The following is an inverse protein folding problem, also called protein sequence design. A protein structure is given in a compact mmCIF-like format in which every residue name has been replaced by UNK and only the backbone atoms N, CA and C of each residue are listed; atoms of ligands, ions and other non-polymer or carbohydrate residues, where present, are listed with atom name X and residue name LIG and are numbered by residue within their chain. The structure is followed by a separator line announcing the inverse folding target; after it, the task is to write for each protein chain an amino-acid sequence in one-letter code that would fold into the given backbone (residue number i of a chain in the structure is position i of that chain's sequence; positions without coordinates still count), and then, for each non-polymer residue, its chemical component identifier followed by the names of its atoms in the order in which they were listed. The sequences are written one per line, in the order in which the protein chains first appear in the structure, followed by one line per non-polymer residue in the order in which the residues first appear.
data_IF_183908063674
#
_entry.id   IF_183908063674
#
_cell.length_a   1.000
_cell.length_b   1.000
_cell.length_c   1.000
_cell.angle_alpha   90.00
_cell.angle_beta   90.00
_cell.angle_gamma   90.00
#
_symmetry.space_group_name_H-M   'P 1'
#
loop_
_entity.id
_entity.type
_entity.pdbx_description
1 polymer ?
#
# COMPACT_ATOMS: atom_id res chain seq x y z
N UNK A 1 14.91 20.31 -13.57
CA UNK A 1 13.53 20.80 -14.53
C UNK A 1 12.79 19.34 -14.61
N UNK A 2 13.12 18.00 -14.93
CA UNK A 2 11.83 17.02 -15.29
C UNK A 2 11.82 16.68 -13.88
N UNK A 3 12.19 16.18 -12.85
CA UNK A 3 11.84 15.79 -11.43
C UNK A 3 10.81 16.54 -10.71
N UNK A 4 10.41 17.60 -10.87
CA UNK A 4 9.50 18.22 -10.03
C UNK A 4 8.56 17.55 -11.09
N UNK A 5 8.11 17.20 -11.79
CA UNK A 5 6.89 16.82 -12.73
C UNK A 5 6.19 15.37 -11.82
N UNK A 6 7.40 14.53 -11.75
CA UNK A 6 7.16 13.15 -11.50
C UNK A 6 6.77 13.22 -10.05
N UNK A 7 7.02 14.36 -8.90
CA UNK A 7 6.83 14.13 -7.58
C UNK A 7 5.33 14.98 -7.71
N UNK A 8 4.80 15.59 -8.73
CA UNK A 8 2.99 16.17 -8.72
C UNK A 8 2.63 15.25 -9.00
N UNK A 9 3.11 13.64 -9.62
CA UNK A 9 1.75 12.59 -9.89
C UNK A 9 1.87 11.30 -9.34
N UNK A 10 2.88 11.46 -8.29
CA UNK A 10 2.72 10.36 -7.15
C UNK A 10 1.85 10.82 -5.81
N UNK A 11 1.79 12.14 -5.86
CA UNK A 11 1.17 13.07 -4.81
C UNK A 11 -0.44 13.50 -5.30
N UNK A 12 -1.18 13.21 -6.08
CA UNK A 12 -2.42 12.98 -6.94
C UNK A 12 -3.22 11.71 -6.55
N UNK A 13 -1.98 10.94 -6.96
CA UNK A 13 -2.83 9.22 -6.28
C UNK A 13 -2.68 8.88 -5.11
N UNK A 14 -2.31 9.65 -3.85
CA UNK A 14 -2.19 9.02 -2.63
C UNK A 14 -3.46 9.57 -1.94
N UNK A 15 -4.16 11.00 -2.42
CA UNK A 15 -5.86 11.63 -1.85
C UNK A 15 -7.21 10.21 -1.86
N UNK A 16 -6.98 9.51 -2.41
CA UNK A 16 -7.75 8.64 -2.54
C UNK A 16 -8.09 7.29 -1.41
N UNK A 17 -7.47 7.48 -0.22
CA UNK A 17 -7.68 6.60 0.76
C UNK A 17 -8.44 6.60 1.41
N UNK A 18 -8.93 7.46 1.71
CA UNK A 18 -10.73 7.74 2.15
C UNK A 18 -11.65 6.85 1.07
N UNK A 19 -11.60 6.63 0.13
CA UNK A 19 -12.76 6.27 -0.90
C UNK A 19 -12.16 4.69 -0.92
N UNK A 20 -11.41 4.06 -0.67
CA UNK A 20 -11.31 3.01 -0.45
C UNK A 20 -11.56 2.33 0.86
N UNK A 21 -11.22 2.74 1.99
CA UNK A 21 -11.90 2.26 3.28
C UNK A 21 -13.33 2.42 3.50
N UNK A 22 -13.96 3.30 2.83
CA UNK A 22 -15.06 3.67 2.60
C UNK A 22 -16.00 2.24 1.48
N UNK A 23 -14.92 2.10 0.45
CA UNK A 23 -15.40 1.08 -0.60
C UNK A 23 -15.09 -0.43 0.11
N UNK A 24 -14.48 -0.82 1.13
CA UNK A 24 -13.66 -1.81 2.12
C UNK A 24 -15.15 -2.53 2.92
N UNK A 25 -16.37 -1.08 3.42
CA UNK A 25 -17.21 -1.51 4.17
C UNK A 25 -18.31 -2.40 2.83
N UNK A 26 -18.09 -1.43 1.79
CA UNK A 26 -19.51 -1.67 0.64
C UNK A 26 -19.06 -3.02 0.11
N UNK A 27 -17.85 -3.17 -0.34
CA UNK A 27 -17.62 -4.70 -0.83
C UNK A 27 -17.82 -5.73 0.17
N UNK A 28 -17.63 -5.69 1.31
CA UNK A 28 -17.88 -6.84 2.35
C UNK A 28 -19.70 -7.13 2.57
N UNK A 29 -20.42 -5.73 2.68
CA UNK A 29 -21.46 -5.90 2.96
C UNK A 29 -22.43 -6.57 1.40
N UNK A 30 -21.79 -5.82 0.32
CA UNK A 30 -22.33 -6.77 -0.56
C UNK A 30 -22.13 -7.71 -1.10
N UNK A 31 -21.20 -8.23 -0.58
CA UNK A 31 -20.05 -9.82 -0.58
C UNK A 31 -21.00 -10.54 -0.09
N UNK A 32 -21.42 -10.00 1.35
CA UNK A 32 -22.56 -10.75 2.26
C UNK A 32 -23.92 -10.86 2.17
N UNK A 33 -24.30 -9.42 1.18
CA UNK A 33 -25.46 -9.60 0.45
C UNK A 33 -26.01 -10.74 -0.77
N UNK A 34 -24.75 -10.31 -1.53
CA UNK A 34 -24.62 -11.65 -2.74
C UNK A 34 -24.48 -13.01 -1.92
N UNK A 35 -23.80 -13.79 -0.95
CA UNK A 35 -23.83 -14.56 -0.72
C UNK A 35 -25.37 -14.81 -0.23
N UNK A 36 -25.90 -14.36 0.76
CA UNK A 36 -27.31 -14.55 1.84
C UNK A 36 -28.39 -14.53 0.28
N UNK A 37 -28.35 -13.87 -0.81
CA UNK A 37 -29.33 -13.91 -1.87
C UNK A 37 -29.07 -15.33 -2.67
N UNK A 38 -27.81 -15.53 -2.93
CA UNK A 38 -27.45 -16.67 -3.23
C UNK A 38 -28.16 -17.86 -2.86
N UNK A 39 -27.69 -17.87 -0.95
CA UNK A 39 -28.35 -19.47 0.15
C UNK A 39 -29.84 -18.98 -0.43
N UNK A 40 -30.89 -17.76 -0.42
CA UNK A 40 -32.21 -17.75 -0.72
C UNK A 40 -32.61 -18.40 -1.72
N UNK A 41 -32.04 -18.42 -2.65
CA UNK A 41 -32.09 -18.82 -4.51
C UNK A 41 -32.18 -20.31 -4.10
N UNK A 42 -30.58 -20.98 -3.37
CA UNK A 42 -30.54 -22.04 -3.47
C UNK A 42 -32.07 -22.50 -2.19
N UNK A 43 -31.86 -22.06 -1.31
CA UNK A 43 -33.11 -22.31 -0.29
C UNK A 43 -34.55 -22.26 -1.26
N UNK A 44 -35.17 -21.58 -2.18
CA UNK A 44 -36.14 -21.45 -2.69
C UNK A 44 -36.10 -22.55 -3.79
N UNK A 45 -35.13 -22.75 -4.52
CA UNK A 45 -34.78 -23.82 -5.65
C UNK A 45 -35.32 -25.46 -4.95
N UNK A 46 -34.73 -25.58 -3.94
CA UNK A 46 -34.81 -26.79 -2.66
C UNK A 46 -36.02 -27.07 -2.25
N UNK A 47 -36.60 -25.37 -2.03
CA UNK A 47 -38.32 -25.90 -1.76
C UNK A 47 -39.37 -26.07 -2.86
N UNK A 48 -38.79 -25.46 -3.76
CA UNK A 48 -40.02 -26.16 -5.29
C UNK A 48 -39.56 -27.70 -5.54
N UNK A 49 -38.14 -28.00 -5.66
CA UNK A 49 -38.06 -29.41 -5.92
C UNK A 49 -38.76 -30.35 -4.72
N UNK A 50 -38.67 -29.74 -3.37
CA UNK A 50 -39.40 -31.09 -2.63
C UNK A 50 -40.67 -30.30 -2.18
N UNK A 51 -41.41 -29.25 -2.87
CA UNK A 51 -42.68 -28.87 -2.75
C UNK A 51 -43.36 -29.24 -3.71
N UNK A 52 -42.64 -29.80 -5.24
CA UNK A 52 -43.34 -30.15 -6.41
C UNK A 52 -44.36 -30.75 -6.38
N UNK A 53 -44.66 -31.60 -5.52
CA UNK A 53 -45.42 -32.70 -5.75
C UNK A 53 -47.04 -31.82 -5.26
N UNK A 54 -46.67 -30.98 -4.27
CA UNK A 54 -48.37 -30.42 -3.57
C UNK A 54 -48.46 -29.29 -4.68
N UNK A 55 -47.17 -28.78 -5.23
CA UNK A 55 -48.10 -27.54 -6.30
C UNK A 55 -48.22 -28.20 -7.82
N UNK A 56 -47.63 -29.24 -8.20
CA UNK A 56 -48.32 -30.39 -9.13
C UNK A 56 -49.73 -30.49 -8.90
N UNK A 57 -50.47 -30.98 -7.59
CA UNK A 57 -51.57 -31.13 -7.22
C UNK A 57 -52.73 -29.84 -6.81
N UNK A 58 -51.77 -28.36 -6.76
CA UNK A 58 -52.54 -27.90 -6.78
C UNK A 58 -52.52 -26.87 -8.47
N UNK A 59 -53.98 -26.87 -8.80
CA UNK A 59 -54.79 -26.50 -10.49
C UNK A 59 -53.67 -25.38 -11.01
N UNK A 60 -52.20 -25.26 -10.61
CA UNK A 60 -51.63 -23.79 -11.67
C UNK A 60 -51.39 -24.33 -12.89
N UNK A 61 -51.89 -23.33 -13.45
CA UNK A 61 -51.78 -23.52 -15.01
C UNK A 61 -50.15 -23.75 -15.65
N UNK A 62 -49.54 -24.77 -16.73
CA UNK A 62 -48.13 -25.07 -16.69
C UNK A 62 -47.41 -24.23 -17.17
N UNK A 63 -48.00 -22.83 -17.35
CA UNK A 63 -47.50 -21.76 -18.15
C UNK A 63 -46.68 -21.21 -16.74
N UNK A 64 -47.32 -21.30 -15.51
CA UNK A 64 -46.81 -20.75 -14.07
C UNK A 64 -45.55 -21.45 -13.99
N UNK A 65 -45.60 -22.80 -14.37
CA UNK A 65 -44.55 -23.70 -13.34
C UNK A 65 -43.45 -23.05 -14.54
N UNK A 66 -43.31 -23.03 -15.36
CA UNK A 66 -42.60 -22.70 -16.92
C UNK A 66 -41.62 -21.29 -16.28
N UNK A 67 -42.66 -20.56 -16.16
CA UNK A 67 -42.57 -19.73 -15.93
C UNK A 67 -41.76 -19.08 -14.40
N UNK A 68 -42.30 -19.91 -13.59
CA UNK A 68 -41.37 -19.61 -12.34
C UNK A 68 -39.84 -20.13 -12.41
N UNK A 69 -39.49 -21.74 -13.46
CA UNK A 69 -38.41 -22.25 -13.40
C UNK A 69 -37.34 -21.32 -14.41
N UNK A 70 -38.27 -20.21 -15.06
CA UNK A 70 -37.35 -19.53 -16.30
C UNK A 70 -36.75 -18.25 -15.24
N UNK A 71 -37.49 -17.80 -14.11
CA UNK A 71 -37.54 -16.36 -13.20
C UNK A 71 -36.23 -16.94 -12.39
N UNK A 72 -36.52 -18.31 -11.96
CA UNK A 72 -35.61 -18.84 -10.78
C UNK A 72 -33.74 -18.90 -11.69
N UNK A 73 -33.92 -19.92 -12.43
CA UNK A 73 -33.12 -20.26 -13.49
C UNK A 73 -32.67 -18.37 -14.59
N UNK A 74 -32.99 -17.66 -14.52
CA UNK A 74 -32.42 -16.26 -14.78
C UNK A 74 -31.61 -15.56 -13.78
N UNK A 75 -32.60 -15.80 -12.35
CA UNK A 75 -32.02 -14.91 -11.08
C UNK A 75 -30.74 -15.92 -10.25
N UNK A 76 -30.63 -17.44 -10.71
CA UNK A 76 -29.54 -17.60 -10.50
C UNK A 76 -28.16 -17.87 -11.21
N UNK A 77 -28.55 -17.23 -12.44
CA UNK A 77 -27.54 -17.06 -13.48
C UNK A 77 -26.85 -15.83 -13.61
N UNK A 78 -27.53 -14.85 -13.16
CA UNK A 78 -27.51 -13.38 -12.84
C UNK A 78 -26.54 -13.33 -11.46
N UNK A 79 -26.96 -14.31 -10.80
CA UNK A 79 -26.25 -14.22 -9.01
C UNK A 79 -24.70 -14.76 -9.39
N UNK A 80 -24.76 -15.59 -10.18
CA UNK A 80 -23.32 -16.52 -10.34
C UNK A 80 -22.58 -15.73 -11.36
N UNK A 81 -23.24 -15.04 -12.36
CA UNK A 81 -22.18 -13.93 -13.04
C UNK A 81 -21.79 -12.59 -12.65
N UNK A 82 -22.58 -11.96 -11.47
CA UNK A 82 -22.29 -11.48 -10.79
C UNK A 82 -21.26 -11.60 -9.61
N UNK A 83 -21.01 -12.62 -8.97
CA UNK A 83 -19.86 -13.42 -8.07
C UNK A 83 -18.69 -13.59 -8.87
N UNK A 84 -18.63 -13.98 -9.98
CA UNK A 84 -17.60 -14.27 -10.99
C UNK A 84 -16.96 -13.38 -11.47
N UNK A 85 -18.01 -12.02 -12.05
CA UNK A 85 -17.35 -11.21 -11.85
C UNK A 85 -16.55 -9.92 -11.14
N UNK A 86 -17.23 -10.25 -9.93
CA UNK A 86 -16.33 -9.58 -8.41
C UNK A 86 -15.29 -10.63 -8.40
N UNK A 87 -15.02 -11.69 -8.43
CA UNK A 87 -14.15 -12.16 -8.40
C UNK A 87 -13.12 -12.04 -8.82
N UNK A 88 -13.29 -11.84 -10.49
CA UNK A 88 -12.53 -11.25 -11.59
C UNK A 88 -11.89 -10.16 -11.46
N UNK A 89 -12.74 -9.25 -11.05
CA UNK A 89 -12.39 -7.63 -11.12
C UNK A 89 -11.76 -7.62 -9.65
N UNK A 90 -11.68 -8.43 -8.77
CA UNK A 90 -10.89 -8.34 -7.68
C UNK A 90 -9.58 -9.05 -7.69
N UNK A 91 -9.12 -10.02 -8.26
CA UNK A 91 -8.25 -10.07 -8.88
C UNK A 91 -7.23 -9.50 -9.62
N UNK A 92 -7.77 -8.74 -10.65
CA UNK A 92 -7.27 -8.05 -11.70
C UNK A 92 -6.92 -6.76 -10.68
N UNK A 93 -7.70 -6.18 -10.13
CA UNK A 93 -7.15 -4.85 -9.21
C UNK A 93 -6.04 -5.59 -8.62
N UNK A 94 -5.84 -6.63 -7.55
CA UNK A 94 -4.95 -7.10 -6.75
C UNK A 94 -3.85 -7.01 -7.78
N UNK A 95 -3.54 -7.53 -8.55
CA UNK A 95 -2.33 -7.91 -9.77
C UNK A 95 -1.79 -6.19 -10.10
N UNK A 96 -2.74 -5.52 -10.44
CA UNK A 96 -2.42 -4.13 -10.94
C UNK A 96 -1.49 -3.71 -9.04
N UNK A 97 -2.61 -3.53 -8.11
CA UNK A 97 -1.80 -2.92 -6.93
C UNK A 97 -0.14 -3.42 -6.19
N UNK A 98 -0.42 -4.77 -6.52
CA UNK A 98 1.08 -5.53 -6.29
C UNK A 98 2.49 -5.30 -7.17
N UNK A 99 1.52 -4.87 -8.26
CA UNK A 99 2.82 -4.28 -9.60
C UNK A 99 3.05 -2.81 -8.91
N UNK A 100 1.87 -1.95 -8.65
CA UNK A 100 2.40 -0.62 -8.56
C UNK A 100 3.32 -0.78 -6.97
N UNK A 101 2.82 -1.28 -6.18
CA UNK A 101 3.62 -1.83 -4.64
C UNK A 101 4.96 -2.20 -4.93
N UNK A 102 5.08 -3.17 -5.92
CA UNK A 102 6.78 -3.78 -6.03
C UNK A 102 7.14 -2.63 -6.43
N UNK A 103 7.27 -1.94 -7.87
CA UNK A 103 7.76 -0.72 -8.34
C UNK A 103 7.98 0.21 -7.45
N UNK A 104 7.15 0.98 -6.00
CA UNK A 104 7.58 1.97 -4.88
C UNK A 104 8.71 1.72 -4.61
N UNK A 105 8.80 -0.12 -4.10
CA UNK A 105 9.72 -0.23 -3.45
C UNK A 105 10.91 -0.55 -4.02
N UNK A 106 10.92 -1.02 -5.24
CA UNK A 106 12.36 -1.26 -6.34
C UNK A 106 12.88 -0.03 -6.30
N UNK A 107 11.94 1.69 -6.48
CA UNK A 107 12.10 3.05 -6.73
C UNK A 107 12.93 2.95 -5.32
N UNK A 108 12.14 2.98 -4.38
CA UNK A 108 12.93 3.24 -2.97
C UNK A 108 13.98 2.77 -2.41
N UNK A 109 14.92 1.28 -3.03
CA UNK A 109 15.94 0.76 -2.74
C UNK A 109 17.27 1.49 -4.09
N UNK A 110 16.69 1.62 -5.02
CA UNK A 110 17.45 2.68 -5.74
C UNK A 110 17.97 4.14 -4.71
N UNK A 111 16.93 4.86 -4.54
CA UNK A 111 17.18 5.80 -3.67
C UNK A 111 17.85 5.80 -2.25
N UNK A 112 17.86 4.29 -1.72
CA UNK A 112 18.59 4.50 -0.55
C UNK A 112 20.05 3.74 -0.92
N UNK A 113 19.76 3.11 -1.88
CA UNK A 113 22.03 2.77 -2.85
C UNK A 113 22.01 3.92 -3.08
N UNK A 114 21.76 4.89 -3.68
CA UNK A 114 22.34 6.00 -4.14
C UNK A 114 22.40 6.74 -2.56
N UNK A 115 21.71 7.12 -2.05
CA UNK A 115 21.91 7.79 -0.72
C UNK A 115 22.82 7.65 0.21
N UNK A 116 22.57 5.85 0.55
CA UNK A 116 24.09 5.41 1.19
C UNK A 116 25.56 5.78 0.33
N UNK A 117 25.63 5.62 -1.18
CA UNK A 117 26.63 6.10 -1.67
C UNK A 117 27.22 7.35 -1.29
N UNK A 118 25.91 8.77 -1.43
CA UNK A 118 26.65 9.90 -1.16
C UNK A 118 26.66 10.05 -0.08
N UNK A 119 26.07 9.24 0.77
CA UNK A 119 26.47 9.60 1.98
C UNK A 119 28.17 9.07 2.73
N UNK A 120 28.07 8.19 1.71
CA UNK A 120 29.81 7.69 2.56
C UNK A 120 30.69 8.32 1.90
N UNK A 121 30.57 9.19 0.49
CA UNK A 121 31.20 9.79 -0.24
C UNK A 121 31.77 11.38 0.60
N UNK A 122 30.55 11.84 1.11
CA UNK A 122 30.22 12.87 2.08
C UNK A 122 31.02 12.91 3.18
N UNK A 123 30.59 11.49 4.32
CA UNK A 123 31.59 10.91 5.17
C UNK A 123 32.94 10.82 5.15
N UNK A 124 33.47 10.67 3.80
CA UNK A 124 34.95 10.56 3.33
C UNK A 124 35.77 12.24 3.59
N UNK A 125 34.81 12.84 2.66
CA UNK A 125 35.30 14.31 2.40
C UNK A 125 34.93 14.93 4.04
N UNK A 126 34.00 14.89 5.04
CA UNK A 126 33.91 15.97 5.98
C UNK A 126 34.93 15.09 7.43
N UNK A 127 35.43 13.64 6.86
CA UNK A 127 36.70 13.32 7.92
C UNK A 127 38.17 14.30 7.47
N UNK A 128 38.07 14.44 6.25
CA UNK A 128 39.32 15.05 5.30
C UNK A 128 39.47 16.71 6.50
N UNK A 129 38.18 17.04 6.67
CA UNK A 129 37.63 18.29 7.31
C UNK A 129 37.66 18.86 8.58
N UNK A 130 37.75 16.92 9.09
CA UNK A 130 37.17 16.76 10.93
C UNK A 130 37.17 18.04 11.76
N UNK A 131 38.75 19.00 11.71
CA UNK A 131 39.12 20.03 12.73
C UNK A 131 38.08 21.34 12.50
N UNK A 132 37.83 21.16 11.34
CA UNK A 132 37.02 22.74 10.89
C UNK A 132 35.86 22.90 10.82
N UNK A 133 34.98 21.33 10.07
CA UNK A 133 33.47 20.94 10.01
C UNK A 133 32.97 21.67 11.48
N UNK A 134 31.46 22.21 10.98
CA UNK A 134 30.63 22.79 12.56
C UNK A 134 29.88 21.11 12.75
N UNK A 135 29.91 20.81 14.10
CA UNK A 135 29.16 20.09 14.62
C UNK A 135 27.76 19.69 14.16
N UNK A 136 27.02 20.65 13.42
CA UNK A 136 25.77 20.79 12.87
C UNK A 136 25.85 19.63 11.18
N UNK A 137 27.42 20.09 10.83
CA UNK A 137 27.52 18.99 9.61
C UNK A 137 27.07 17.85 9.91
N UNK A 138 27.98 17.49 10.75
CA UNK A 138 28.07 15.80 11.08
C UNK A 138 26.86 15.19 11.70
N UNK A 139 26.45 16.01 12.69
CA UNK A 139 24.73 15.78 13.15
C UNK A 139 23.50 15.64 11.75
N UNK A 140 23.99 16.51 10.93
CA UNK A 140 23.16 16.64 9.30
C UNK A 140 23.33 14.97 8.63
N UNK A 141 25.00 14.69 8.20
CA UNK A 141 25.00 14.03 8.38
C UNK A 141 24.57 12.05 8.52
N UNK A 142 24.54 12.16 10.23
CA UNK A 142 24.08 11.04 11.51
C UNK A 142 22.75 11.12 10.76
N UNK A 143 22.22 12.17 10.57
CA UNK A 143 20.21 12.27 10.25
C UNK A 143 20.08 11.64 9.35
N UNK A 144 20.64 12.19 8.30
CA UNK A 144 20.49 11.64 6.96
C UNK A 144 20.67 9.72 6.59
N UNK A 145 22.05 9.56 7.53
CA UNK A 145 21.43 8.09 7.66
C UNK A 145 20.69 7.40 8.59
N UNK A 146 20.51 7.79 9.57
CA UNK A 146 19.36 7.44 10.77
C UNK A 146 18.05 7.20 9.42
N UNK A 147 17.69 7.84 8.66
CA UNK A 147 16.52 8.35 8.21
C UNK A 147 16.79 7.24 7.28
N UNK A 148 17.60 7.32 6.24
CA UNK A 148 17.72 6.35 5.21
C UNK A 148 17.84 4.57 5.49
N UNK A 149 18.56 4.73 7.08
CA UNK A 149 18.09 2.75 7.56
C UNK A 149 17.00 2.76 8.01
N UNK A 150 16.42 3.58 8.19
CA UNK A 150 14.68 3.39 8.78
C UNK A 150 13.79 3.52 7.18
N UNK A 151 13.79 4.01 6.20
CA UNK A 151 13.69 3.85 5.08
C UNK A 151 14.01 2.41 4.65
N UNK A 152 15.03 2.27 4.32
CA UNK A 152 15.14 0.69 4.08
C UNK A 152 14.73 -0.14 4.71
N UNK A 153 14.32 -0.34 6.27
CA UNK A 153 13.76 -1.20 6.92
C UNK A 153 12.07 -1.27 6.54
N UNK A 154 12.12 -0.67 6.37
CA UNK A 154 10.69 -0.29 5.84
C UNK A 154 10.45 -0.61 4.67
N UNK A 155 11.11 -0.43 3.68
CA UNK A 155 11.23 -1.53 2.31
C UNK A 155 11.38 -2.93 2.38
N UNK A 156 12.26 -3.05 3.55
CA UNK A 156 12.45 -4.65 3.84
C UNK A 156 10.90 -5.48 3.90
N UNK A 157 10.48 -4.55 5.39
CA UNK A 157 9.52 -4.82 5.86
C UNK A 157 8.12 -5.03 4.49
N UNK A 158 8.12 -4.02 3.89
CA UNK A 158 6.91 -4.10 2.77
C UNK A 158 7.07 -5.50 1.97
N UNK A 159 8.49 -5.23 1.53
CA UNK A 159 8.89 -6.19 0.71
C UNK A 159 8.11 -7.83 1.09
N UNK A 160 9.05 -8.29 2.82
CA UNK A 160 8.24 -9.22 3.33
C UNK A 160 6.76 -9.52 2.68
N UNK A 161 6.00 -8.27 2.95
CA UNK A 161 4.94 -8.89 3.13
C UNK A 161 4.15 -9.28 1.78
N UNK A 162 5.04 -8.89 0.89
CA UNK A 162 4.49 -8.76 -0.75
C UNK A 162 5.20 -9.76 -1.09
N UNK A 163 5.63 -10.73 -0.61
CA UNK A 163 6.18 -11.92 -0.93
C UNK A 163 5.23 -12.84 -0.42
N UNK A 164 4.31 -12.70 0.29
CA UNK A 164 3.08 -13.65 0.95
C UNK A 164 2.35 -13.92 -0.36
N UNK A 165 1.43 -14.54 -0.32
CA UNK A 165 0.30 -15.00 -1.41
C UNK A 165 -1.42 -14.18 -0.47
N UNK A 166 -1.42 -13.82 0.67
CA UNK A 166 -2.22 -13.48 1.33
C UNK A 166 -3.01 -12.17 0.76
N UNK A 167 -3.92 -11.74 0.84
CA UNK A 167 -4.90 -10.48 0.31
C UNK A 167 -4.28 -9.46 1.31
N UNK A 168 -4.68 -9.57 3.04
CA UNK A 168 -4.69 -9.19 3.80
C UNK A 168 -2.92 -8.18 4.19
N UNK A 169 -2.12 -8.97 3.68
CA UNK A 169 -0.69 -8.21 3.66
C UNK A 169 0.00 -7.67 2.46
N UNK A 170 -1.16 -7.75 1.57
CA UNK A 170 -1.14 -6.85 0.11
C UNK A 170 -1.58 -5.17 0.66
N UNK A 171 -3.06 -5.56 1.39
CA UNK A 171 -3.35 -4.11 1.83
C UNK A 171 -2.63 -3.37 3.05
N UNK A 172 -1.86 -4.38 3.76
CA UNK A 172 -1.14 -3.47 5.02
C UNK A 172 0.33 -3.49 4.33
N UNK A 173 0.89 -3.93 3.53
CA UNK A 173 1.90 -3.29 2.66
C UNK A 173 1.79 -2.27 2.26
N UNK A 174 0.40 -1.56 1.24
CA UNK A 174 0.43 -0.40 1.18
C UNK A 174 0.32 0.51 2.11
N UNK A 175 -0.30 0.07 3.50
CA UNK A 175 -0.72 1.15 4.90
C UNK A 175 0.56 1.40 5.18
N UNK A 176 1.58 0.45 5.27
CA UNK A 176 2.58 0.49 5.64
C UNK A 176 3.68 1.74 4.95
N UNK A 177 3.31 1.69 3.82
CA UNK A 177 3.94 2.69 2.67
C UNK A 177 3.92 3.94 2.85
N UNK A 178 1.89 4.17 3.66
CA UNK A 178 1.55 5.18 4.16
C UNK A 178 1.38 6.34 4.80
N UNK A 179 2.60 5.15 6.19
CA UNK A 179 2.26 5.37 7.60
C UNK A 179 3.41 6.88 7.34
N UNK A 180 3.49 7.45 8.15
CA UNK A 180 4.83 8.36 9.10
C UNK A 180 5.61 7.41 8.95
N UNK A 181 7.08 7.84 8.91
CA UNK A 181 8.09 7.09 9.27
C UNK A 181 8.89 7.72 10.96
N UNK A 182 8.52 6.78 11.42
CA UNK A 182 9.00 7.13 12.25
C UNK A 182 11.08 5.94 12.58
N UNK A 183 11.44 7.55 13.05
CA UNK A 183 13.17 7.22 13.66
C UNK A 183 13.34 6.56 14.74
N UNK A 184 13.09 5.55 14.91
CA UNK A 184 13.96 4.99 16.31
C UNK A 184 15.34 5.14 16.46
N UNK A 185 15.47 6.20 17.59
CA UNK A 185 16.51 6.37 18.84
C UNK A 185 17.24 4.95 18.56
N UNK A 186 18.16 4.75 18.24
CA UNK A 186 19.14 3.53 19.04
C UNK A 186 19.72 3.77 20.27
N UNK A 187 20.07 3.02 21.35
CA UNK A 187 20.91 3.32 22.37
C UNK A 187 21.57 3.91 22.45
N UNK A 188 22.75 4.04 21.30
CA UNK A 188 24.38 4.34 20.97
C UNK A 188 23.48 6.21 20.68
N UNK A 189 22.65 6.39 19.64
CA UNK A 189 22.37 7.51 19.34
C UNK A 189 21.63 8.29 20.38
N UNK A 190 20.76 7.70 21.44
CA UNK A 190 21.06 8.30 22.85
C UNK A 190 22.14 8.18 24.16
N UNK A 191 23.11 7.69 23.51
CA UNK A 191 24.49 7.67 24.35
C UNK A 191 25.21 8.96 23.87
N UNK A 192 25.11 9.04 22.44
CA UNK A 192 25.61 10.90 22.09
C UNK A 192 24.88 11.79 21.70
N UNK A 193 23.71 11.89 22.44
CA UNK A 193 22.91 13.11 23.00
C UNK A 193 22.63 13.35 21.13
N UNK A 194 22.11 12.66 20.30
CA UNK A 194 21.92 12.67 18.84
C UNK A 194 20.38 13.50 18.79
N UNK A 195 20.38 14.80 18.29
CA UNK A 195 18.92 14.90 18.06
C UNK A 195 17.96 14.51 17.50
N UNK A 196 16.92 14.13 18.52
CA UNK A 196 15.79 13.60 17.75
C UNK A 196 15.41 13.98 16.42
N UNK A 197 15.05 12.64 15.70
CA UNK A 197 14.72 13.36 14.64
C UNK A 197 13.26 13.42 14.57
N UNK A 198 12.35 14.40 14.02
CA UNK A 198 10.75 14.46 14.19
C UNK A 198 10.27 13.41 12.95
N UNK A 199 9.13 12.40 13.01
CA UNK A 199 8.29 12.05 12.35
C UNK A 199 8.11 12.38 11.09
N UNK A 200 8.24 11.58 9.64
CA UNK A 200 8.44 12.04 8.42
C UNK A 200 7.41 11.84 7.59
N UNK A 201 6.27 12.48 6.95
CA UNK A 201 5.62 11.90 6.20
C UNK A 201 6.02 11.27 4.99
N UNK A 202 5.39 10.48 4.12
CA UNK A 202 6.26 9.84 2.75
C UNK A 202 6.88 10.66 1.89
N UNK A 203 6.09 11.93 1.59
CA UNK A 203 6.22 12.81 0.72
C UNK A 203 7.62 13.69 1.01
N UNK A 204 7.91 13.62 2.41
CA UNK A 204 9.43 13.88 2.92
C UNK A 204 10.45 13.47 3.02
N UNK A 205 10.47 12.05 2.58
CA UNK A 205 11.53 11.16 3.03
C UNK A 205 12.65 11.13 2.05
N UNK A 206 12.25 11.69 0.86
CA UNK A 206 13.47 11.86 0.00
C UNK A 206 14.39 13.47 0.04
N UNK A 207 13.36 14.40 -0.13
CA UNK A 207 13.31 15.54 0.37
C UNK A 207 14.53 15.88 1.52
N UNK A 208 14.07 15.39 2.37
CA UNK A 208 14.89 15.74 3.54
C UNK A 208 16.22 15.14 3.65
N UNK A 209 16.38 13.71 3.28
CA UNK A 209 17.64 13.21 3.27
C UNK A 209 18.39 13.94 1.92
N UNK A 210 17.95 14.79 1.01
CA UNK A 210 18.77 15.06 0.02
C UNK A 210 19.28 16.58 0.19
N UNK A 211 17.78 17.55 1.40
CA UNK A 211 18.25 18.52 2.02
C UNK A 211 19.72 18.43 3.05
N UNK A 212 19.08 17.20 3.90
CA UNK A 212 20.38 16.98 4.27
C UNK A 212 22.18 16.81 4.24
N UNK A 213 22.03 16.03 2.85
CA UNK A 213 23.11 16.38 2.51
C UNK A 213 23.65 17.10 1.86
N UNK A 214 22.71 18.11 0.90
CA UNK A 214 23.01 19.39 0.61
C UNK A 214 23.53 20.70 1.44
N UNK A 215 23.26 20.47 2.66
CA UNK A 215 23.64 20.99 3.43
C UNK A 215 25.26 20.87 4.15
N UNK A 216 25.43 19.25 4.01
CA UNK A 216 27.01 19.41 4.74
C UNK A 216 27.45 19.16 2.92
N UNK A 217 27.60 19.24 1.91
CA UNK A 217 28.00 19.35 0.53
C UNK A 217 28.63 20.82 1.00
N UNK A 218 27.51 21.92 1.23
CA UNK A 218 27.68 23.62 0.58
C UNK A 218 28.45 23.68 2.38
N UNK A 219 28.38 22.99 3.45
CA UNK A 219 29.62 23.15 4.57
C UNK A 219 30.61 23.02 3.95
N UNK A 220 31.15 21.36 3.49
CA UNK A 220 32.49 21.05 2.64
C UNK A 220 33.05 22.32 2.49
N UNK A 221 32.14 22.29 0.94
CA UNK A 221 32.72 23.64 -0.28
C UNK A 221 33.10 24.91 0.34
N UNK A 222 32.62 25.43 1.71
CA UNK A 222 32.84 26.28 2.42
C UNK A 222 34.30 26.23 3.03
N UNK A 223 34.52 25.25 3.54
CA UNK A 223 35.86 24.95 4.26
C UNK A 223 36.97 24.61 3.59
N UNK A 224 36.77 24.05 1.59
CA UNK A 224 37.83 24.03 0.77
C UNK A 224 37.93 24.88 0.59
N UNK A 225 37.43 26.15 0.70
CA UNK A 225 37.84 27.54 -0.21
C UNK A 225 38.26 28.55 0.53
#
# INVERSE_FOLDING_TARGET
MKANNQVKQVTTKVLNTDALSGERLRCDEAGKGTVWAMLLCIAAITAYLKGGQIWLTAHLSPFHHILLLLTVGVITLFTVGCALHMVLVGDKSRRELRKDLKRQIDELYSFVAESQTRIQELETRTMRHAGVIRPRGINSLGAARRIVAAIRRRADEVNALLSTRNKYDLIDAHELLCQELDVTENAVDSLIGADPIPTLRPEEWLPTVSSLCEQVDAEIERVAA
#
